data_IF_848603820773
#
_entry.id   IF_848603820773
#
_cell.length_a   1.000
_cell.length_b   1.000
_cell.length_c   1.000
_cell.angle_alpha   90.00
_cell.angle_beta   90.00
_cell.angle_gamma   90.00
#
_symmetry.space_group_name_H-M   'P 1'
#
loop_
_entity.id
_entity.type
_entity.pdbx_description
1 polymer ?
#
# COMPACT_ATOMS: atom_id res chain seq x y z
N UNK A 1 15.14 6.60 -15.80
CA UNK A 1 13.93 5.77 -16.28
C UNK A 1 12.28 5.85 -16.29
N UNK A 2 11.79 6.59 -17.36
CA UNK A 2 10.39 6.87 -17.53
C UNK A 2 9.36 5.75 -16.63
N UNK A 3 9.02 5.99 -15.56
CA UNK A 3 8.18 5.17 -14.83
C UNK A 3 6.72 5.29 -15.56
N UNK A 4 6.07 4.28 -16.15
CA UNK A 4 4.79 4.31 -16.80
C UNK A 4 3.95 4.05 -15.79
N UNK A 5 2.83 4.62 -15.66
CA UNK A 5 2.06 4.76 -14.63
C UNK A 5 1.32 3.80 -15.12
N UNK A 6 0.82 2.78 -14.54
CA UNK A 6 0.27 1.60 -14.56
C UNK A 6 -1.77 1.43 -14.01
N UNK A 7 -1.28 2.21 -13.07
CA UNK A 7 -2.78 2.37 -12.09
C UNK A 7 -2.84 3.84 -11.39
N UNK A 8 -3.78 4.11 -10.88
CA UNK A 8 -4.13 5.25 -10.11
C UNK A 8 -5.23 4.73 -9.19
N UNK A 9 -4.90 4.77 -7.68
CA UNK A 9 -5.74 4.65 -6.62
C UNK A 9 -6.29 5.10 -5.07
N UNK A 10 -7.13 4.59 -4.34
CA UNK A 10 -7.14 5.20 -3.24
C UNK A 10 -5.66 4.24 -2.24
N UNK A 11 -5.07 4.80 -1.50
CA UNK A 11 -4.17 4.55 -0.65
C UNK A 11 -4.80 4.20 0.83
N UNK A 12 -4.82 3.19 1.70
CA UNK A 12 -5.19 3.09 2.95
C UNK A 12 -4.23 3.11 4.12
N UNK A 13 -2.57 3.59 3.54
CA UNK A 13 -1.75 3.08 4.40
C UNK A 13 -1.16 5.09 3.72
N UNK A 14 -0.27 5.67 4.77
CA UNK A 14 0.36 7.13 4.47
C UNK A 14 1.72 7.05 3.95
N UNK A 15 2.21 7.52 3.30
CA UNK A 15 3.48 7.52 2.57
C UNK A 15 4.87 7.28 3.28
N UNK A 16 4.87 7.31 4.94
CA UNK A 16 5.44 7.23 6.03
C UNK A 16 5.33 5.55 6.24
N UNK A 17 4.18 5.15 6.25
CA UNK A 17 4.14 3.65 6.60
C UNK A 17 4.28 2.83 5.59
N UNK A 18 4.31 3.31 4.23
CA UNK A 18 4.42 2.48 2.99
C UNK A 18 5.99 2.42 2.72
N UNK A 19 6.84 2.61 3.16
CA UNK A 19 8.20 3.22 3.02
C UNK A 19 8.62 2.20 4.13
N UNK A 20 7.72 2.18 5.42
CA UNK A 20 8.29 1.18 6.32
C UNK A 20 7.95 -0.14 6.34
N UNK A 21 6.72 -0.38 5.69
CA UNK A 21 5.99 -1.57 5.15
C UNK A 21 6.31 -2.63 3.74
N UNK A 22 7.08 -1.54 2.74
CA UNK A 22 7.64 -2.15 1.55
C UNK A 22 8.55 -2.91 1.69
N UNK A 23 7.69 -4.11 1.30
CA UNK A 23 8.24 -5.63 1.04
C UNK A 23 8.10 -6.97 2.17
N UNK A 24 7.09 -6.15 3.30
CA UNK A 24 7.18 -6.84 4.35
C UNK A 24 5.73 -7.64 4.23
N UNK A 25 6.01 -8.38 4.70
CA UNK A 25 4.21 -9.68 4.47
C UNK A 25 3.19 -8.71 5.10
N UNK A 26 1.66 -8.70 4.51
CA UNK A 26 0.84 -8.22 5.21
C UNK A 26 0.61 -8.54 6.83
N UNK A 27 0.82 -9.74 7.62
CA UNK A 27 1.30 -10.03 8.78
C UNK A 27 2.30 -9.38 9.84
N UNK A 28 3.14 -8.87 9.03
CA UNK A 28 4.49 -7.82 9.72
C UNK A 28 3.50 -5.96 9.64
N UNK A 29 2.70 -6.07 9.28
CA UNK A 29 2.56 -4.45 9.05
C UNK A 29 2.08 -4.38 10.51
N UNK A 30 1.24 -4.77 11.27
CA UNK A 30 0.90 -4.81 12.27
C UNK A 30 1.62 -4.50 13.99
N UNK A 31 2.88 -5.11 13.71
CA UNK A 31 4.17 -5.01 14.22
C UNK A 31 4.89 -3.94 14.07
N UNK A 32 5.08 -3.83 12.61
CA UNK A 32 5.98 -2.68 12.37
C UNK A 32 4.98 -1.10 12.38
N UNK A 33 4.13 -0.88 12.23
CA UNK A 33 3.17 0.47 12.09
C UNK A 33 1.97 0.79 13.32
N UNK A 34 1.76 -1.34 13.98
CA UNK A 34 1.35 -0.61 15.46
C UNK A 34 0.03 -1.04 15.06
N UNK A 35 -0.67 -0.52 14.11
CA UNK A 35 -2.00 -1.23 13.23
C UNK A 35 -2.06 -1.91 12.37
N UNK A 36 -2.99 -2.72 11.85
CA UNK A 36 -3.76 -3.19 10.75
C UNK A 36 -5.35 -3.08 10.44
N UNK A 37 -5.15 -1.98 9.45
CA UNK A 37 -6.81 -1.66 9.14
C UNK A 37 -7.07 -2.69 7.77
N UNK A 38 -6.06 -2.90 7.12
CA UNK A 38 -6.60 -3.17 5.41
C UNK A 38 -5.07 -4.43 5.81
N UNK A 39 -5.30 -5.61 5.04
CA UNK A 39 -4.02 -6.20 4.63
C UNK A 39 -3.63 -5.60 3.02
N UNK A 40 -4.18 -4.63 2.16
CA UNK A 40 -4.06 -4.00 1.08
C UNK A 40 -3.59 -3.32 1.41
N UNK A 41 -2.85 -2.24 0.47
CA UNK A 41 -2.50 -0.79 0.47
C UNK A 41 -3.40 -0.26 -0.60
N UNK A 42 -3.39 -0.69 -1.83
CA UNK A 42 -4.84 -0.54 -2.29
C UNK A 42 -5.44 -1.00 -2.71
N UNK A 43 -7.01 -1.03 -2.09
CA UNK A 43 -8.30 -2.09 -2.57
C UNK A 43 -8.20 -2.03 -3.82
N UNK A 44 -8.34 -3.45 -4.48
CA UNK A 44 -9.24 -3.39 -5.97
C UNK A 44 -10.24 -2.79 -6.45
N UNK A 45 -11.40 -2.08 -5.92
CA UNK A 45 -12.07 -1.30 -6.12
C UNK A 45 -11.89 -0.05 -6.21
N UNK A 46 -11.02 0.38 -5.47
CA UNK A 46 -10.36 1.79 -5.09
C UNK A 46 -9.02 1.77 -6.32
N UNK A 47 -8.65 1.06 -7.28
CA UNK A 47 -7.56 0.81 -7.91
C UNK A 47 -8.39 1.13 -9.88
N UNK A 48 -7.71 2.07 -10.51
CA UNK A 48 -8.21 2.73 -11.73
C UNK A 48 -7.06 1.98 -12.81
N UNK A 49 -6.93 1.35 -13.40
CA UNK A 49 -6.03 0.99 -14.41
C UNK A 49 -5.98 2.34 -15.73
N UNK A 50 -4.81 2.55 -16.39
CA UNK A 50 -4.52 3.07 -17.29
C UNK A 50 -4.50 3.21 -19.20
#
# INVERSE_FOLDING_TARGET
>A
KSGHELARGLSHYSSDELERIKGCRSSEIEEIIGHKNYDEVIHRDDLVIL
#
